data_IF_862861419760
#
_entry.id   IF_862861419760
#
_cell.length_a   1.000
_cell.length_b   1.000
_cell.length_c   1.000
_cell.angle_alpha   90.00
_cell.angle_beta   90.00
_cell.angle_gamma   90.00
#
_symmetry.space_group_name_H-M   'P 1'
#
loop_
_entity.id
_entity.type
_entity.pdbx_description
1 polymer ?
#
# COMPACT_ATOMS: atom_id res chain seq x y z
N UNK A 1 -2.51 15.94 -17.39
CA UNK A 1 -1.78 16.55 -17.99
C UNK A 1 -1.17 15.69 -19.19
N UNK A 2 -1.39 16.90 -20.54
CA UNK A 2 -1.61 16.17 -21.93
C UNK A 2 0.00 16.42 -22.25
N UNK A 3 0.24 15.41 -22.60
CA UNK A 3 2.14 15.71 -22.84
C UNK A 3 2.35 16.38 -23.77
N UNK A 4 2.75 17.46 -23.50
CA UNK A 4 3.56 18.71 -24.37
C UNK A 4 4.72 18.33 -24.83
N UNK A 5 4.38 18.18 -26.15
CA UNK A 5 5.93 17.85 -26.83
C UNK A 5 6.14 18.64 -27.58
N UNK A 6 6.05 19.76 -28.01
CA UNK A 6 6.15 21.06 -28.30
C UNK A 6 6.60 22.04 -27.98
N UNK A 7 8.30 22.05 -28.03
CA UNK A 7 9.37 22.90 -27.22
C UNK A 7 8.41 24.52 -27.10
N UNK A 8 8.32 24.92 -28.25
CA UNK A 8 7.77 26.29 -28.11
C UNK A 8 6.32 26.22 -26.94
N UNK A 9 5.15 25.21 -27.20
CA UNK A 9 4.35 25.01 -26.01
C UNK A 9 5.21 25.23 -24.44
N UNK A 10 6.07 24.21 -23.92
CA UNK A 10 7.27 23.90 -23.22
C UNK A 10 7.81 25.39 -22.50
N UNK A 11 8.25 26.15 -23.61
CA UNK A 11 8.76 27.80 -23.17
C UNK A 11 7.41 28.75 -22.97
N UNK A 12 6.32 28.93 -23.68
CA UNK A 12 5.59 29.58 -23.43
C UNK A 12 4.81 28.64 -22.19
N UNK A 13 4.85 28.00 -21.90
CA UNK A 13 4.48 27.54 -20.36
C UNK A 13 5.31 28.01 -18.97
N UNK A 14 6.94 27.79 -19.49
CA UNK A 14 7.40 27.80 -18.80
C UNK A 14 7.92 29.69 -18.07
N UNK A 15 7.42 30.39 -19.22
CA UNK A 15 7.40 31.96 -19.23
C UNK A 15 5.75 32.07 -18.24
N UNK A 16 5.42 31.41 -18.70
CA UNK A 16 4.01 31.72 -17.81
C UNK A 16 4.15 31.37 -16.30
N UNK A 17 4.35 30.05 -15.89
CA UNK A 17 4.89 29.65 -14.63
C UNK A 17 5.76 31.05 -13.93
N UNK A 18 6.56 31.15 -14.46
CA UNK A 18 7.51 32.29 -13.97
C UNK A 18 7.08 33.81 -13.93
N UNK A 19 6.45 33.95 -14.78
CA UNK A 19 6.02 35.42 -14.61
C UNK A 19 4.25 35.51 -13.78
N UNK A 20 3.94 34.66 -13.92
CA UNK A 20 1.98 34.39 -13.33
C UNK A 20 1.79 34.10 -12.32
N UNK A 21 2.76 32.94 -11.98
CA UNK A 21 2.66 31.89 -10.71
C UNK A 21 3.59 32.38 -9.36
N UNK A 22 2.66 32.39 -8.18
CA UNK A 22 3.52 32.71 -6.92
C UNK A 22 3.25 31.53 -6.23
N UNK A 23 4.59 30.83 -5.99
CA UNK A 23 4.89 29.94 -4.73
C UNK A 23 4.95 30.59 -3.16
N UNK A 24 4.88 29.63 -2.39
CA UNK A 24 4.86 29.79 -0.89
C UNK A 24 6.16 28.89 -0.82
N UNK A 25 7.01 29.07 -0.68
CA UNK A 25 8.20 28.66 0.42
C UNK A 25 8.23 27.94 1.91
N UNK A 26 7.99 27.26 2.68
CA UNK A 26 7.56 27.16 4.09
C UNK A 26 9.15 26.07 4.38
N UNK A 27 10.23 27.05 4.55
CA UNK A 27 11.31 26.22 5.32
C UNK A 27 11.57 26.10 6.75
N UNK A 28 11.21 24.81 7.65
CA UNK A 28 11.51 24.67 8.74
C UNK A 28 12.74 23.43 8.69
N UNK A 29 13.07 23.86 9.67
CA UNK A 29 14.64 22.46 10.37
C UNK A 29 14.03 21.62 11.08
N UNK A 30 12.82 21.12 11.56
CA UNK A 30 11.51 20.76 12.58
C UNK A 30 10.92 20.15 11.29
N UNK A 31 11.37 18.20 11.19
CA UNK A 31 10.60 17.07 10.36
C UNK A 31 8.93 16.93 11.01
N UNK A 32 9.23 17.41 12.65
CA UNK A 32 7.61 17.58 12.50
C UNK A 32 6.80 18.67 12.50
N UNK A 33 6.94 20.03 12.82
CA UNK A 33 6.60 21.01 12.33
C UNK A 33 6.42 20.90 10.92
N UNK A 34 7.06 20.09 10.06
CA UNK A 34 7.17 20.31 8.64
C UNK A 34 5.75 19.74 8.57
N UNK A 35 5.80 18.45 9.22
CA UNK A 35 4.05 17.48 8.77
C UNK A 35 2.90 17.70 9.37
N UNK A 36 3.33 18.79 10.64
CA UNK A 36 1.55 19.55 10.85
C UNK A 36 1.70 20.76 10.25
N UNK A 37 2.37 21.43 9.69
CA UNK A 37 2.02 22.38 8.72
C UNK A 37 1.58 21.44 7.61
N UNK A 38 1.82 20.34 7.01
CA UNK A 38 1.59 19.69 6.08
C UNK A 38 0.43 19.11 6.16
N UNK A 39 -0.29 18.72 7.47
CA UNK A 39 -1.42 18.24 7.83
C UNK A 39 -2.69 19.33 7.58
N UNK A 40 -2.08 20.36 8.19
CA UNK A 40 -2.94 22.03 8.59
C UNK A 40 -3.34 21.89 7.16
N UNK A 41 -2.79 22.22 6.08
CA UNK A 41 -2.98 22.73 4.90
C UNK A 41 -3.40 21.78 3.93
N UNK A 42 -3.50 20.51 4.29
CA UNK A 42 -4.20 19.56 3.65
C UNK A 42 -6.05 19.45 4.59
N UNK A 43 -6.04 20.06 5.43
CA UNK A 43 -7.08 20.47 5.72
C UNK A 43 -7.61 21.61 5.23
N UNK A 44 -7.47 22.52 4.34
CA UNK A 44 -8.22 23.64 3.37
C UNK A 44 -7.68 23.38 2.50
N UNK A 45 -7.37 22.19 1.39
CA UNK A 45 -7.20 22.01 0.41
C UNK A 45 -8.00 20.66 -0.13
N UNK A 46 -7.98 19.92 -1.43
CA UNK A 46 -8.16 18.64 -2.16
C UNK A 46 -7.86 18.07 -0.62
N UNK A 47 -8.68 17.66 -0.37
CA UNK A 47 -8.39 15.97 0.67
C UNK A 47 -7.20 15.05 0.21
N UNK A 48 -6.41 14.81 0.80
CA UNK A 48 -5.67 13.79 0.71
C UNK A 48 -5.69 12.37 0.55
N UNK A 49 -5.79 11.53 -0.10
CA UNK A 49 -6.45 9.95 -0.27
C UNK A 49 -5.80 9.48 1.06
N UNK A 50 -6.41 8.50 1.74
CA UNK A 50 -5.91 8.20 2.89
C UNK A 50 -4.64 7.29 3.20
N UNK A 51 -4.48 6.65 2.19
CA UNK A 51 -2.90 6.02 2.14
C UNK A 51 -1.60 6.91 1.25
N UNK A 52 -2.00 8.69 1.36
CA UNK A 52 -1.04 9.22 1.28
C UNK A 52 -0.69 9.78 2.65
N UNK A 53 -1.77 9.92 3.69
CA UNK A 53 -1.61 10.70 4.81
C UNK A 53 -1.02 9.03 5.52
N UNK A 54 -1.12 8.44 5.34
CA UNK A 54 -0.25 6.98 5.86
C UNK A 54 1.40 7.45 5.36
N UNK A 55 1.35 7.27 3.87
CA UNK A 55 2.79 7.36 3.81
C UNK A 55 3.26 8.63 4.25
N UNK A 56 3.03 9.62 4.56
CA UNK A 56 3.64 10.93 5.37
C UNK A 56 3.94 10.51 6.64
N UNK A 57 2.86 9.68 7.42
CA UNK A 57 2.73 9.30 9.01
C UNK A 57 3.88 8.27 8.54
N UNK A 58 4.53 7.19 8.06
CA UNK A 58 5.43 6.27 7.77
C UNK A 58 6.74 6.92 7.57
N UNK A 59 6.85 7.74 6.42
CA UNK A 59 8.19 8.32 6.26
C UNK A 59 8.30 9.24 7.75
N UNK A 60 8.06 9.52 8.39
CA UNK A 60 8.00 10.46 9.21
C UNK A 60 8.76 9.77 10.70
N UNK A 61 8.37 7.83 10.46
CA UNK A 61 9.12 6.83 11.54
C UNK A 61 10.08 6.44 10.78
N UNK A 62 10.82 6.89 9.98
CA UNK A 62 11.67 6.32 9.21
C UNK A 62 13.06 7.41 9.51
N UNK A 63 12.93 8.15 9.70
CA UNK A 63 13.78 9.35 10.08
C UNK A 63 15.63 8.78 10.48
N UNK A 64 15.51 7.46 10.73
CA UNK A 64 16.88 7.12 11.26
C UNK A 64 17.87 6.25 10.66
N UNK A 65 16.28 5.83 9.25
CA UNK A 65 17.06 5.94 8.23
C UNK A 65 18.18 6.33 7.18
N UNK A 66 19.14 5.28 6.77
CA UNK A 66 19.84 6.34 5.50
C UNK A 66 18.88 6.79 4.55
N UNK A 67 19.50 8.24 4.03
CA UNK A 67 18.39 8.90 2.99
C UNK A 67 18.70 8.02 1.97
N UNK A 68 19.38 7.66 1.29
CA UNK A 68 19.53 6.71 -0.01
C UNK A 68 18.16 5.62 -0.02
N UNK A 69 18.28 5.27 1.23
CA UNK A 69 17.05 3.97 1.57
C UNK A 69 15.59 4.50 1.69
N UNK A 70 15.64 5.75 2.28
CA UNK A 70 14.54 6.36 2.45
C UNK A 70 14.24 7.04 0.92
N UNK A 71 14.56 7.48 0.20
CA UNK A 71 14.65 7.79 -0.96
C UNK A 71 14.18 6.68 -2.10
N UNK A 72 14.84 5.48 -2.32
CA UNK A 72 14.24 4.37 -2.73
C UNK A 72 12.96 4.05 -2.30
N UNK A 73 12.50 3.74 -1.26
CA UNK A 73 11.29 3.50 -0.55
C UNK A 73 10.07 4.79 -1.06
N UNK A 74 10.70 5.44 -1.08
CA UNK A 74 9.63 7.07 -1.53
C UNK A 74 9.36 6.70 -3.17
N UNK A 75 10.54 6.36 -3.88
CA UNK A 75 10.33 6.13 -5.12
C UNK A 75 9.82 4.79 -5.42
N UNK A 76 9.93 3.89 -5.02
CA UNK A 76 9.14 2.45 -5.23
C UNK A 76 7.45 2.65 -4.84
N UNK A 77 7.20 3.27 -3.86
CA UNK A 77 5.89 3.43 -3.43
C UNK A 77 5.02 4.44 -4.73
N UNK A 78 6.20 5.55 -5.35
CA UNK A 78 5.44 6.11 -6.31
C UNK A 78 5.57 5.75 -7.58
N UNK A 79 5.91 4.64 -8.00
CA UNK A 79 5.89 3.83 -9.14
C UNK A 79 4.94 2.63 -9.30
N UNK A 80 4.22 2.68 -7.77
CA UNK A 80 3.03 1.93 -7.86
C UNK A 80 1.89 2.78 -8.32
N UNK A 81 0.50 2.19 -9.30
CA UNK A 81 -0.85 2.44 -9.49
C UNK A 81 -1.26 2.68 -8.20
N UNK A 82 -1.23 4.46 -8.06
CA UNK A 82 -1.42 5.38 -7.07
C UNK A 82 -3.86 4.81 -7.04
N UNK A 83 -4.31 4.61 -7.70
CA UNK A 83 -5.46 4.28 -8.13
C UNK A 83 -5.62 2.78 -7.83
N UNK A 84 -4.99 1.86 -7.37
CA UNK A 84 -4.79 0.22 -7.48
C UNK A 84 -4.48 0.20 -6.01
N UNK A 85 -3.17 1.42 -5.47
CA UNK A 85 -2.86 1.48 -4.08
C UNK A 85 -4.28 1.92 -3.26
N UNK A 86 -4.95 3.17 -3.73
CA UNK A 86 -6.19 3.68 -2.98
C UNK A 86 -7.23 2.26 -2.65
N UNK A 87 -7.36 1.86 -4.17
CA UNK A 87 -8.72 0.51 -3.99
C UNK A 87 -8.06 -0.58 -2.86
N UNK A 88 -6.79 -1.23 -2.86
CA UNK A 88 -6.24 -2.22 -2.00
C UNK A 88 -6.38 -1.74 -0.49
N UNK A 89 -5.89 -0.42 -0.29
CA UNK A 89 -6.02 0.37 1.08
C UNK A 89 -7.58 0.16 1.94
N UNK A 90 -8.49 0.41 0.46
CA UNK A 90 -10.08 1.11 1.11
C UNK A 90 -10.99 -0.58 1.01
N UNK A 91 -11.23 -0.89 -0.12
CA UNK A 91 -11.60 -1.91 -0.16
C UNK A 91 -11.16 -3.46 -0.43
N UNK A 92 -10.07 -3.29 -0.09
CA UNK A 92 -9.41 -4.90 0.28
C UNK A 92 -9.03 -4.97 1.45
N UNK A 93 -7.78 -4.51 2.44
CA UNK A 93 -7.78 -5.01 3.27
C UNK A 93 -7.72 -4.08 4.69
N UNK A 94 -8.75 -2.86 4.09
CA UNK A 94 -9.30 -2.56 5.47
C UNK A 94 -10.39 -3.00 5.57
N UNK A 95 -11.24 -3.45 4.81
CA UNK A 95 -12.32 -4.38 4.48
C UNK A 95 -12.10 -5.80 5.38
N UNK A 96 -11.43 -6.47 5.49
CA UNK A 96 -10.21 -7.93 5.77
C UNK A 96 -10.69 -7.31 7.12
N UNK A 97 -9.97 -6.10 7.74
CA UNK A 97 -9.47 -5.66 8.86
C UNK A 97 -10.45 -5.98 9.91
N UNK A 98 -11.23 -5.35 9.41
CA UNK A 98 -12.76 -5.18 10.21
C UNK A 98 -13.60 -6.43 9.92
N UNK A 99 -14.04 -6.96 8.86
CA UNK A 99 -14.77 -8.45 8.98
C UNK A 99 -14.11 -9.55 9.67
N UNK A 100 -12.88 -9.67 10.04
CA UNK A 100 -12.14 -10.64 10.74
C UNK A 100 -12.14 -10.41 11.85
N UNK A 101 -12.70 -8.98 12.31
CA UNK A 101 -12.77 -9.32 13.98
C UNK A 101 -14.82 -8.97 14.09
N UNK A 102 -15.49 -9.19 12.83
CA UNK A 102 -16.88 -9.21 12.83
C UNK A 102 -17.49 -7.86 12.94
N UNK A 103 -16.69 -7.02 12.39
CA UNK A 103 -17.08 -5.17 12.42
C UNK A 103 -17.60 -5.20 10.80
N UNK A 104 -18.60 -4.39 10.77
CA UNK A 104 -18.97 -3.48 9.56
C UNK A 104 -17.52 -2.86 9.03
N UNK A 105 -17.16 -3.07 7.40
CA UNK A 105 -16.48 -2.04 6.78
C UNK A 105 -17.45 -0.95 6.33
N UNK A 106 -17.23 0.10 6.22
CA UNK A 106 -17.82 0.87 5.50
C UNK A 106 -16.91 1.51 4.67
N UNK A 107 -16.41 2.67 4.34
CA UNK A 107 -15.25 3.49 3.44
C UNK A 107 -13.97 4.32 4.72
N UNK A 108 -12.69 3.46 4.26
CA UNK A 108 -11.53 4.32 4.80
C UNK A 108 -11.68 5.74 4.69
N UNK A 109 -11.02 6.22 5.76
CA UNK A 109 -11.08 8.01 5.74
C UNK A 109 -10.27 7.98 6.62
N UNK A 110 -9.89 9.27 6.78
CA UNK A 110 -8.92 10.07 7.83
C UNK A 110 -9.11 9.38 9.21
N UNK A 111 -9.98 9.32 9.66
CA UNK A 111 -10.56 8.74 11.22
C UNK A 111 -10.04 7.76 11.78
N UNK A 112 -10.46 6.51 10.46
CA UNK A 112 -9.83 5.27 10.59
C UNK A 112 -8.14 4.40 10.65
N UNK A 113 -8.00 5.76 9.87
CA UNK A 113 -6.21 5.59 9.23
C UNK A 113 -5.28 4.65 10.57
N UNK A 114 -6.15 5.13 11.93
CA UNK A 114 -4.97 4.68 12.69
C UNK A 114 -5.28 3.28 13.00
N UNK A 115 -5.89 2.20 12.12
CA UNK A 115 -5.62 1.01 12.31
C UNK A 115 -4.30 0.63 11.16
N UNK A 116 -3.96 1.56 10.30
CA UNK A 116 -2.47 0.87 9.80
C UNK A 116 -1.49 2.14 10.47
N UNK A 117 -1.42 2.71 11.02
CA UNK A 117 -0.12 3.23 12.13
C UNK A 117 0.33 2.66 12.92
N UNK A 118 0.19 1.01 12.89
CA UNK A 118 1.36 0.28 13.33
C UNK A 118 1.49 0.65 14.37
N UNK A 119 2.20 -0.30 15.24
CA UNK A 119 3.10 -0.37 16.54
C UNK A 119 4.17 1.11 16.19
N UNK A 120 4.47 1.53 16.89
CA UNK A 120 5.62 3.18 17.24
C UNK A 120 6.87 2.17 17.20
N UNK A 121 8.35 2.43 16.69
CA UNK A 121 9.27 1.79 16.37
C UNK A 121 9.84 2.46 17.69
N UNK A 122 9.36 3.20 18.69
CA UNK A 122 10.21 3.19 20.41
C UNK A 122 9.46 2.38 21.34
N UNK A 123 8.04 2.05 20.88
CA UNK A 123 7.12 1.20 21.74
C UNK A 123 7.85 -0.06 22.48
N UNK A 124 7.90 -0.23 23.28
CA UNK A 124 8.24 -1.26 24.54
C UNK A 124 7.71 -2.09 25.08
N UNK A 125 6.23 -2.18 24.47
CA UNK A 125 5.29 -3.18 25.06
C UNK A 125 5.95 -4.93 24.58
N UNK A 126 5.22 -6.24 25.77
CA UNK A 126 6.16 -7.02 25.24
C UNK A 126 5.86 -7.66 23.66
N UNK A 127 4.03 -7.21 23.70
CA UNK A 127 3.70 -7.67 22.41
C UNK A 127 4.38 -6.66 21.26
N UNK A 128 4.47 -5.76 21.78
CA UNK A 128 5.66 -4.96 20.36
C UNK A 128 6.96 -5.75 20.10
N UNK A 129 7.41 -6.16 20.99
CA UNK A 129 8.82 -6.49 21.20
C UNK A 129 8.83 -8.01 20.34
N UNK A 130 7.58 -8.68 20.68
CA UNK A 130 7.69 -9.89 19.57
C UNK A 130 7.59 -9.70 18.15
N UNK A 131 6.73 -8.55 17.52
CA UNK A 131 6.64 -8.01 16.49
C UNK A 131 7.74 -8.01 15.63
N UNK A 132 8.62 -6.97 16.34
CA UNK A 132 10.00 -6.53 16.10
C UNK A 132 10.81 -7.55 16.00
N UNK A 133 10.53 -8.67 16.94
CA UNK A 133 11.38 -9.75 16.73
C UNK A 133 11.21 -10.47 15.35
N UNK A 134 9.68 -10.70 14.86
CA UNK A 134 9.67 -11.52 13.93
C UNK A 134 10.13 -11.24 12.41
N UNK A 135 9.98 -9.49 12.84
CA UNK A 135 10.59 -8.94 11.49
C UNK A 135 12.04 -8.70 11.44
N UNK A 136 12.67 -8.91 12.47
CA UNK A 136 13.94 -8.76 12.51
C UNK A 136 14.79 -10.22 11.76
N UNK A 137 13.70 -11.36 12.93
CA UNK A 137 14.27 -12.77 12.04
C UNK A 137 14.02 -12.66 10.50
N UNK A 138 12.80 -11.97 10.03
CA UNK A 138 12.81 -12.17 8.75
C UNK A 138 13.77 -11.36 7.92
N UNK A 139 13.81 -10.66 8.21
CA UNK A 139 15.32 -9.74 7.65
C UNK A 139 16.61 -10.49 7.45
N UNK A 140 17.37 -10.92 9.19
CA UNK A 140 18.30 -11.48 9.17
C UNK A 140 18.17 -12.96 7.78
N UNK A 141 16.97 -13.82 8.19
CA UNK A 141 17.30 -15.27 7.36
C UNK A 141 17.32 -14.60 5.64
N UNK A 142 16.30 -13.64 5.37
CA UNK A 142 15.89 -12.99 3.91
C UNK A 142 18.03 -12.85 3.21
N UNK A 143 18.54 -12.47 4.73
CA UNK A 143 19.83 -11.69 3.83
C UNK A 143 20.95 -12.90 3.79
N UNK A 144 20.98 -14.46 5.39
CA UNK A 144 21.28 -15.05 5.25
C UNK A 144 22.18 -16.29 3.75
N UNK A 145 23.27 -16.38 3.74
CA UNK A 145 23.49 -17.01 2.80
C UNK A 145 23.67 -18.49 3.28
N UNK A 146 22.97 -18.61 4.49
CA UNK A 146 23.55 -19.87 5.26
C UNK A 146 22.84 -21.74 4.69
N UNK A 147 23.03 -22.54 4.28
CA UNK A 147 22.52 -23.22 3.60
C UNK A 147 21.55 -23.93 4.30
N UNK A 148 21.55 -24.19 5.47
CA UNK A 148 19.76 -24.84 6.19
C UNK A 148 18.54 -23.71 6.36
N UNK A 149 19.18 -22.45 5.79
CA UNK A 149 18.13 -21.29 6.10
C UNK A 149 17.94 -20.88 4.51
N UNK A 150 18.44 -21.28 3.43
CA UNK A 150 18.06 -21.07 1.83
C UNK A 150 16.83 -21.90 1.53
N UNK A 151 15.72 -22.43 1.86
CA UNK A 151 14.85 -22.81 1.48
C UNK A 151 13.57 -21.85 2.54
N UNK A 152 14.21 -20.66 2.76
CA UNK A 152 13.57 -19.61 3.59
C UNK A 152 13.44 -18.44 3.20
N UNK A 153 14.20 -18.54 1.95
CA UNK A 153 14.09 -17.01 1.01
C UNK A 153 12.84 -16.47 1.06
N UNK A 154 12.83 -15.10 1.12
CA UNK A 154 11.98 -13.85 1.09
C UNK A 154 10.93 -14.39 2.02
N UNK A 155 11.16 -14.60 3.38
CA UNK A 155 10.50 -14.51 4.60
C UNK A 155 9.86 -13.47 4.42
N UNK A 156 8.28 -13.37 4.35
CA UNK A 156 7.24 -12.33 4.79
C UNK A 156 6.44 -12.34 5.66
N UNK A 157 6.69 -11.57 7.08
CA UNK A 157 6.03 -11.84 8.38
C UNK A 157 4.77 -10.92 7.95
N UNK A 158 3.87 -11.18 7.18
CA UNK A 158 2.86 -10.14 7.13
C UNK A 158 1.65 -11.00 7.19
N UNK A 159 0.56 -10.34 8.15
CA UNK A 159 -0.62 -10.96 7.79
C UNK A 159 -1.58 -9.69 8.07
N UNK A 160 -2.67 -9.87 7.22
CA UNK A 160 -3.90 -8.82 7.59
C UNK A 160 -4.12 -8.54 8.83
N UNK A 161 -4.04 -9.22 9.67
CA UNK A 161 -4.85 -8.97 10.47
C UNK A 161 -3.70 -8.75 12.06
N UNK A 162 -2.56 -9.15 11.66
CA UNK A 162 -1.32 -8.43 12.68
C UNK A 162 -0.86 -7.54 12.59
N UNK A 163 -0.53 -6.85 13.68
CA UNK A 163 0.40 -5.65 13.78
C UNK A 163 1.45 -5.05 12.78
N UNK A 164 1.20 -3.82 11.96
CA UNK A 164 2.68 -3.13 11.23
C UNK A 164 3.73 -2.80 12.03
N UNK A 165 4.69 -2.71 11.83
CA UNK A 165 5.61 -1.57 12.15
C UNK A 165 5.60 -0.72 11.92
N UNK A 166 5.55 0.79 12.12
CA UNK A 166 5.90 1.85 11.62
C UNK A 166 6.85 1.88 11.34
N UNK A 167 7.02 2.59 9.61
CA UNK A 167 8.38 3.32 8.77
C UNK A 167 7.84 1.95 7.77
N UNK A 168 9.99 1.78 7.10
CA UNK A 168 9.83 0.98 6.23
C UNK A 168 8.56 -0.21 6.16
N UNK A 169 8.40 -1.04 7.56
CA UNK A 169 7.91 -2.25 7.21
C UNK A 169 6.29 -1.98 6.43
N UNK A 170 5.67 -0.83 7.07
CA UNK A 170 4.77 -0.60 5.97
C UNK A 170 4.58 -0.45 4.70
N UNK A 171 5.56 0.04 4.03
CA UNK A 171 5.63 0.22 2.73
C UNK A 171 6.15 -1.30 2.00
N UNK A 172 6.88 -1.99 3.24
CA UNK A 172 6.99 -3.40 2.13
C UNK A 172 5.65 -4.57 2.49
N UNK A 173 4.81 -3.97 3.52
CA UNK A 173 3.49 -4.33 4.00
C UNK A 173 2.35 -4.38 2.74
N UNK A 174 2.46 -3.40 1.78
CA UNK A 174 1.98 -2.55 1.10
C UNK A 174 2.20 -3.37 -0.26
N UNK A 175 3.24 -2.55 -0.42
CA UNK A 175 4.43 -3.54 -1.57
C UNK A 175 3.52 -5.58 -2.02
N UNK A 176 4.09 -5.86 -0.72
CA UNK A 176 3.04 -7.47 -0.79
C UNK A 176 1.97 -7.63 -0.73
N UNK A 177 0.90 -7.38 -0.55
CA UNK A 177 -0.41 -7.13 -0.56
C UNK A 177 -1.01 -6.27 -1.98
N UNK A 178 -0.25 -5.91 -2.27
CA UNK A 178 -0.64 -5.00 -3.96
C UNK A 178 0.19 -6.21 -5.17
N UNK A 179 1.09 -6.82 -4.69
CA UNK A 179 1.38 -7.95 -5.70
C UNK A 179 0.57 -8.92 -5.60
N UNK A 180 0.32 -9.52 -4.41
CA UNK A 180 -0.68 -10.46 -4.12
C UNK A 180 -2.10 -10.20 -4.98
N UNK A 181 -2.61 -9.22 -4.47
CA UNK A 181 -4.08 -8.38 -5.76
C UNK A 181 -3.84 -8.22 -6.80
N UNK A 182 -3.05 -7.70 -7.63
CA UNK A 182 -2.20 -7.83 -8.78
C UNK A 182 -2.23 -9.35 -9.34
N UNK A 183 -1.63 -10.07 -8.86
CA UNK A 183 -1.63 -11.49 -9.47
C UNK A 183 -2.95 -12.09 -9.58
N UNK A 184 -3.94 -12.01 -8.67
CA UNK A 184 -5.46 -12.22 -7.66
C UNK A 184 -5.95 -11.92 -9.76
N UNK A 185 -5.92 -10.32 -9.35
CA UNK A 185 -6.76 -10.14 -10.80
C UNK A 185 -6.31 -10.20 -12.46
N UNK A 186 -4.74 -10.76 -12.05
CA UNK A 186 -4.36 -11.02 -13.40
C UNK A 186 -5.15 -12.49 -13.90
N UNK A 187 -5.76 -12.61 -14.59
CA UNK A 187 -6.25 -14.17 -15.18
C UNK A 187 -5.42 -14.69 -16.07
N UNK A 188 -4.41 -14.26 -16.63
CA UNK A 188 -3.68 -15.43 -16.89
C UNK A 188 -2.56 -16.04 -16.01
N UNK A 189 -2.20 -16.35 -14.86
CA UNK A 189 -1.64 -16.56 -13.74
C UNK A 189 -2.72 -17.61 -12.90
N UNK A 190 -3.67 -17.41 -13.61
CA UNK A 190 -4.45 -18.58 -12.92
C UNK A 190 -4.97 -19.71 -13.84
N UNK A 191 -4.95 -19.45 -15.07
CA UNK A 191 -4.84 -20.51 -16.18
C UNK A 191 -4.59 -22.02 -15.93
N UNK A 192 -3.31 -21.93 -15.32
CA UNK A 192 -2.60 -23.29 -14.68
C UNK A 192 -3.46 -24.26 -13.39
N UNK A 193 -3.91 -23.24 -12.94
CA UNK A 193 -4.78 -24.12 -11.65
C UNK A 193 -6.46 -24.14 -11.76
N UNK A 194 -7.00 -24.10 -12.97
CA UNK A 194 -8.25 -23.94 -13.17
C UNK A 194 -8.47 -24.64 -14.32
N UNK A 195 -8.14 -25.67 -14.59
CA UNK A 195 -7.56 -26.72 -15.99
C UNK A 195 -9.38 -26.73 -16.25
N UNK A 196 -9.90 -26.74 -15.66
CA UNK A 196 -11.43 -26.96 -15.62
C UNK A 196 -12.81 -25.96 -15.23
N UNK A 197 -12.16 -24.69 -14.53
CA UNK A 197 -13.21 -24.17 -13.70
C UNK A 197 -12.83 -22.70 -13.93
N UNK A 198 -12.69 -22.72 -15.11
CA UNK A 198 -12.43 -20.91 -15.62
C UNK A 198 -13.41 -20.35 -15.76
N UNK A 199 -14.46 -21.12 -15.68
CA UNK A 199 -15.81 -20.93 -15.80
C UNK A 199 -16.03 -19.49 -14.46
N UNK A 200 -15.73 -20.07 -13.37
CA UNK A 200 -16.22 -18.73 -12.20
C UNK A 200 -15.37 -17.40 -12.55
N UNK A 201 -14.19 -17.44 -12.88
CA UNK A 201 -13.37 -16.39 -13.00
C UNK A 201 -14.21 -15.46 -14.22
N UNK A 202 -14.18 -16.20 -15.39
CA UNK A 202 -14.78 -15.97 -16.47
C UNK A 202 -15.60 -15.56 -17.00
N UNK A 203 -16.87 -16.35 -15.65
CA UNK A 203 -18.02 -15.90 -15.74
C UNK A 203 -18.30 -14.27 -15.01
N UNK A 204 -17.68 -14.42 -13.98
CA UNK A 204 -17.50 -13.06 -13.53
C UNK A 204 -17.20 -11.70 -14.08
N UNK A 205 -16.12 -12.16 -15.49
CA UNK A 205 -15.04 -11.30 -15.98
C UNK A 205 -16.22 -11.09 -17.16
N UNK A 206 -17.19 -11.94 -17.45
CA UNK A 206 -18.42 -11.60 -18.72
C UNK A 206 -19.43 -10.71 -18.50
N UNK A 207 -19.66 -10.54 -16.95
CA UNK A 207 -20.67 -10.16 -16.33
C UNK A 207 -20.10 -8.95 -16.16
N UNK A 208 -19.03 -8.29 -16.01
CA UNK A 208 -18.24 -7.02 -15.90
C UNK A 208 -18.54 -6.00 -17.07
N UNK A 209 -18.34 -7.01 -18.21
CA UNK A 209 -18.13 -6.50 -19.66
C UNK A 209 -19.47 -6.16 -19.80
N UNK A 210 -20.30 -6.85 -19.71
CA UNK A 210 -22.12 -6.35 -19.90
C UNK A 210 -22.51 -5.78 -19.26
N UNK A 211 -22.07 -4.48 -18.18
CA UNK A 211 -22.97 -3.65 -17.24
C UNK A 211 -23.76 -3.98 -16.75
N UNK A 212 -23.75 -5.43 -16.18
CA UNK A 212 -24.91 -6.24 -15.15
C UNK A 212 -24.58 -5.08 -13.86
N UNK A 213 -25.64 -4.81 -13.49
CA UNK A 213 -25.74 -4.55 -12.02
C UNK A 213 -25.08 -5.55 -10.83
N UNK A 214 -24.35 -4.97 -10.33
CA UNK A 214 -23.95 -5.62 -9.33
C UNK A 214 -22.23 -6.60 -8.97
N UNK A 215 -22.33 -7.11 -10.68
CA UNK A 215 -20.97 -7.19 -10.84
C UNK A 215 -19.32 -6.97 -10.69
N UNK A 216 -19.57 -5.73 -10.36
CA UNK A 216 -18.19 -5.03 -9.86
C UNK A 216 -18.21 -5.53 -8.45
N UNK A 217 -19.24 -5.59 -7.70
CA UNK A 217 -19.44 -5.89 -5.73
C UNK A 217 -18.84 -7.80 -5.72
N UNK A 218 -19.54 -8.34 -6.60
CA UNK A 218 -19.13 -9.58 -6.66
C UNK A 218 -17.75 -10.33 -6.90
N UNK A 219 -17.20 -9.39 -8.05
CA UNK A 219 -15.66 -9.39 -8.30
C UNK A 219 -14.69 -9.01 -7.42
N UNK A 220 -15.16 -7.44 -6.49
CA UNK A 220 -14.48 -7.56 -5.41
C UNK A 220 -14.46 -8.64 -4.18
N UNK A 221 -15.74 -8.78 -3.99
CA UNK A 221 -16.12 -10.04 -2.72
C UNK A 221 -15.18 -11.12 -3.32
N UNK A 222 -15.49 -11.93 -4.61
CA UNK A 222 -14.51 -13.09 -4.88
C UNK A 222 -12.93 -12.83 -4.45
N UNK A 223 -12.11 -11.34 -5.07
CA UNK A 223 -10.94 -10.88 -5.31
C UNK A 223 -10.77 -10.92 -3.72
N UNK A 224 -11.75 -10.03 -2.58
CA UNK A 224 -11.02 -10.27 -1.37
C UNK A 224 -10.93 -11.83 -0.23
N UNK A 225 -12.02 -12.50 -1.01
CA UNK A 225 -11.74 -13.75 -0.11
C UNK A 225 -11.01 -14.75 -0.64
N UNK A 226 -9.63 -14.13 -1.76
CA UNK A 226 -9.16 -15.01 -2.96
C UNK A 226 -8.08 -14.66 -1.75
N UNK A 227 -7.71 -13.23 -1.93
CA UNK A 227 -6.52 -12.49 -0.84
C UNK A 227 -6.23 -13.09 0.29
N UNK A 228 -7.56 -13.35 1.27
CA UNK A 228 -7.49 -13.60 2.56
C UNK A 228 -7.03 -15.08 2.55
N UNK A 229 -7.79 -15.92 1.52
CA UNK A 229 -6.87 -17.37 1.81
C UNK A 229 -5.81 -17.42 1.23
N UNK A 230 -5.22 -16.60 0.40
CA UNK A 230 -3.59 -16.63 -0.04
C UNK A 230 -3.12 -15.80 1.13
N UNK A 231 -3.63 -14.69 2.24
CA UNK A 231 -2.38 -14.52 3.45
C UNK A 231 -2.99 -15.60 4.59
N UNK A 232 -4.18 -16.59 4.88
CA UNK A 232 -3.23 -17.24 5.32
C UNK A 232 -2.79 -18.50 5.21
N UNK A 233 -2.92 -19.10 3.90
CA UNK A 233 -2.90 -20.22 3.76
C UNK A 233 -1.54 -20.44 2.79
N UNK A 234 -0.75 -18.94 2.21
CA UNK A 234 0.36 -19.14 1.44
C UNK A 234 0.83 -20.28 0.37
N UNK A 235 -0.24 -20.26 -0.29
CA UNK A 235 -0.44 -21.77 -1.52
C UNK A 235 1.47 -21.67 -2.23
N UNK A 236 2.08 -22.77 -1.54
CA UNK A 236 3.41 -22.37 -2.36
C UNK A 236 3.20 -22.77 -3.47
N UNK A 237 4.12 -22.39 -4.46
CA UNK A 237 4.08 -22.65 -5.93
C UNK A 237 3.88 -24.21 -6.24
#
# INVERSE_FOLDING_TARGET
>A
IHNITDDREKLELNNYIKNNCELIVVITEDISEAFQFFDSQNARGKKLYPHDLLKAYHLREMNNLDIAQTEKTVKDWEDLDQKKLSLLFSDYIYRLKEWIKGNRAWELNEHNIQKFKGINRNGNYPYAQFFKGAFAYADMVNQSSMPFVSGMNNLKPFQIDTPIIAGKSFFDYARHYFEILKDIQNNNKYEGYFINDNEIVKTLDLRTYKNGVGNGITRLLFDTAVLLYVDRFCPSE
#
